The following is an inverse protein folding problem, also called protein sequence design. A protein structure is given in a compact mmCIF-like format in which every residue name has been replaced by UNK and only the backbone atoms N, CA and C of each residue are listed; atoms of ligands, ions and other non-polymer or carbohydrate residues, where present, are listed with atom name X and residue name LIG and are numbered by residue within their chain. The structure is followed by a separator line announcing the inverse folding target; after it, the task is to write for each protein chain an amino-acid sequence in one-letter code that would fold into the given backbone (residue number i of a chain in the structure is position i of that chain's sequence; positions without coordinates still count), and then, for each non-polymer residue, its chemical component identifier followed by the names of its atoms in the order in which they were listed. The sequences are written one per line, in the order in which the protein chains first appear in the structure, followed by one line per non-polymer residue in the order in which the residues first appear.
data_IF_625094641481
#
_entry.id   IF_625094641481
#
_cell.length_a   1.000
_cell.length_b   1.000
_cell.length_c   1.000
_cell.angle_alpha   90.00
_cell.angle_beta   90.00
_cell.angle_gamma   90.00
#
_symmetry.space_group_name_H-M   'P 1'
#
loop_
_entity.id
_entity.type
_entity.pdbx_description
1 polymer ?
#
# COMPACT_ATOMS: atom_id res chain seq x y z
N UNK A 1 1.30 1.19 -13.46
CA UNK A 1 -0.44 1.24 -12.51
C UNK A 1 -0.20 -0.32 -11.72
N UNK A 2 0.23 -1.49 -12.20
CA UNK A 2 0.57 -2.53 -11.52
C UNK A 2 1.43 -2.40 -9.81
N UNK A 3 2.40 -1.80 -10.13
CA UNK A 3 3.57 -1.44 -8.70
C UNK A 3 2.36 -1.10 -7.69
N UNK A 4 1.11 -0.04 -8.06
CA UNK A 4 0.57 0.91 -7.09
C UNK A 4 -0.55 -0.12 -6.53
N UNK A 5 -1.37 -1.11 -7.63
CA UNK A 5 -2.17 -1.90 -6.54
C UNK A 5 -1.49 -3.04 -5.84
N UNK A 6 -0.33 -3.76 -6.65
CA UNK A 6 0.32 -4.56 -5.39
C UNK A 6 0.36 -4.00 -4.25
N UNK A 7 1.35 -2.68 -3.85
CA UNK A 7 1.38 -2.08 -2.81
C UNK A 7 0.18 -1.80 -2.27
N UNK A 8 -0.86 -1.29 -2.86
CA UNK A 8 -2.24 -0.76 -1.90
C UNK A 8 -2.66 -2.06 -1.44
N UNK A 9 -2.79 -3.60 -2.12
CA UNK A 9 -3.16 -4.61 -1.66
C UNK A 9 -2.22 -4.68 -0.52
N UNK A 10 -1.16 -4.90 -0.58
CA UNK A 10 -0.04 -5.28 0.49
C UNK A 10 -0.53 -4.23 2.11
N UNK A 11 -0.59 -3.00 1.93
CA UNK A 11 -1.53 -2.26 2.62
C UNK A 11 -2.53 -2.46 3.22
N UNK A 12 -3.21 -2.35 2.50
CA UNK A 12 -4.99 -3.03 2.94
C UNK A 12 -4.83 -4.19 3.92
N UNK A 13 -4.04 -4.96 3.25
CA UNK A 13 -4.02 -6.52 4.14
C UNK A 13 -3.45 -5.93 5.40
N UNK A 14 -2.56 -5.52 5.35
CA UNK A 14 -1.62 -5.19 7.29
C UNK A 14 -2.49 -4.52 7.96
N UNK A 15 -3.63 -3.40 7.45
CA UNK A 15 -4.16 -2.53 7.77
C UNK A 15 -5.29 -3.72 8.52
N UNK A 16 -6.00 -4.34 7.68
CA UNK A 16 -7.09 -5.53 8.01
C UNK A 16 -6.12 -6.41 9.02
N UNK A 17 -4.96 -6.78 9.27
CA UNK A 17 -4.73 -7.86 10.24
C UNK A 17 -4.22 -7.05 11.50
N UNK A 18 -4.26 -5.53 11.62
CA UNK A 18 -3.49 -4.72 12.82
C UNK A 18 -4.96 -4.31 12.96
N UNK A 19 -6.31 -3.94 12.92
CA UNK A 19 -7.35 -3.53 12.54
C UNK A 19 -7.37 -1.89 12.49
N UNK A 20 -6.63 -1.48 12.19
CA UNK A 20 -6.47 0.05 11.09
C UNK A 20 -7.32 0.33 9.91
N UNK A 21 -7.96 1.49 10.14
CA UNK A 21 -8.22 2.10 8.94
C UNK A 21 -7.49 2.42 7.65
N UNK A 22 -7.81 1.93 6.30
CA UNK A 22 -7.29 1.96 4.91
C UNK A 22 -7.66 3.38 4.75
N UNK A 23 -6.86 4.42 4.06
CA UNK A 23 -6.94 5.21 3.32
C UNK A 23 -7.28 4.65 1.92
N UNK A 24 -7.62 5.81 1.10
CA UNK A 24 -8.18 5.68 0.12
C UNK A 24 -7.05 5.70 -0.89
N UNK A 25 -7.06 4.95 -2.29
CA UNK A 25 -6.58 4.83 -3.04
C UNK A 25 -5.51 5.73 -3.83
N UNK A 26 -6.35 6.60 -4.35
CA UNK A 26 -6.17 7.66 -4.53
C UNK A 26 -5.48 9.15 -3.79
N UNK A 27 -5.38 9.03 -2.56
CA UNK A 27 -4.89 9.35 -1.45
C UNK A 27 -3.29 8.68 -1.33
N UNK A 28 -3.07 7.39 -0.93
CA UNK A 28 -2.26 6.08 -1.12
C UNK A 28 -1.13 6.50 -2.47
N UNK A 29 -1.42 6.65 -3.17
CA UNK A 29 -0.80 6.70 -4.70
C UNK A 29 -0.07 8.73 -4.66
N UNK A 30 -0.94 9.36 -4.19
CA UNK A 30 -0.30 10.70 -4.24
C UNK A 30 0.42 11.16 -3.50
N UNK A 31 0.49 10.60 -2.07
CA UNK A 31 1.23 10.92 -0.95
C UNK A 31 2.17 9.87 -0.12
N UNK A 32 2.71 9.05 -0.85
CA UNK A 32 3.95 8.25 -0.95
C UNK A 32 4.75 8.20 -2.04
N UNK A 33 5.91 8.35 -1.56
CA UNK A 33 7.19 8.49 -2.21
C UNK A 33 7.53 7.11 -3.00
N UNK A 34 8.05 6.75 -4.13
CA UNK A 34 8.60 5.71 -4.88
C UNK A 34 9.24 4.84 -4.32
N UNK A 35 10.01 5.14 -3.20
CA UNK A 35 10.32 4.26 -2.10
C UNK A 35 9.62 3.67 -1.22
N UNK A 36 8.66 4.29 -0.76
CA UNK A 36 7.51 3.97 0.14
C UNK A 36 6.85 2.74 -0.93
N UNK A 37 6.24 3.10 -1.90
CA UNK A 37 5.62 2.38 -2.74
C UNK A 37 6.33 0.86 -3.14
N UNK A 38 7.81 1.25 -3.60
CA UNK A 38 8.14 -0.22 -3.36
C UNK A 38 8.25 -0.91 -2.51
N UNK A 39 8.72 -0.33 -1.28
CA UNK A 39 8.50 -0.87 0.46
C UNK A 39 7.21 -2.00 0.73
N UNK A 40 6.11 -1.60 0.14
CA UNK A 40 4.96 -1.86 0.46
C UNK A 40 4.99 -3.31 -0.32
N UNK A 41 5.61 -2.97 -2.19
CA UNK A 41 4.86 -3.80 -2.83
C UNK A 41 6.15 -4.57 -2.98
N UNK A 42 7.07 -5.19 -1.89
CA UNK A 42 8.16 -5.92 -1.46
C UNK A 42 7.38 -7.22 -0.04
N UNK A 43 6.65 -6.40 0.31
CA UNK A 43 6.06 -7.27 1.45
C UNK A 43 5.42 -8.66 1.78
N UNK A 44 4.98 -9.04 0.66
CA UNK A 44 4.61 -10.43 0.17
C UNK A 44 5.67 -10.56 -0.86
N UNK A 45 6.80 -11.33 0.00
CA UNK A 45 7.83 -12.53 -0.68
C UNK A 45 8.02 -13.70 0.44
#
# INVERSE_FOLDING_TARGET
MELYRKAYHCYTTACENYGMEVMDFRYFITHLTEEQLTAYSKMID
#
